data_IF_005016987311
#
_entry.id   IF_005016987311
#
_cell.length_a   1.000
_cell.length_b   1.000
_cell.length_c   1.000
_cell.angle_alpha   90.00
_cell.angle_beta   90.00
_cell.angle_gamma   90.00
#
_symmetry.space_group_name_H-M   'P 1'
#
loop_
_entity.id
_entity.type
_entity.pdbx_description
1 polymer ?
#
# COMPACT_ATOMS: atom_id res chain seq x y z
N UNK A 1 -17.84 -4.67 12.53
CA UNK A 1 -17.17 -6.23 11.52
C UNK A 1 -16.67 -5.54 10.48
N UNK A 2 -15.43 -5.65 10.49
CA UNK A 2 -14.84 -5.43 8.68
C UNK A 2 -14.48 -6.67 8.62
N UNK A 3 -15.56 -7.36 7.72
CA UNK A 3 -15.51 -8.78 7.15
C UNK A 3 -14.90 -8.60 5.64
N UNK A 4 -13.25 -8.57 5.74
CA UNK A 4 -12.71 -8.15 4.60
C UNK A 4 -12.77 -9.32 3.76
N UNK A 5 -13.67 -8.80 2.51
CA UNK A 5 -13.68 -9.61 1.45
C UNK A 5 -12.38 -9.26 1.02
N UNK A 6 -12.07 -10.93 0.62
CA UNK A 6 -10.37 -11.24 0.05
C UNK A 6 -10.77 -10.82 -1.41
N UNK A 7 -9.69 -9.58 -1.59
CA UNK A 7 -9.97 -8.81 -2.86
C UNK A 7 -9.36 -9.91 -3.89
N UNK A 8 -9.75 -10.00 -5.09
CA UNK A 8 -9.54 -11.27 -6.27
C UNK A 8 -7.85 -11.10 -6.39
N UNK A 9 -7.69 -11.99 -6.64
CA UNK A 9 -6.37 -12.05 -6.56
C UNK A 9 -5.91 -11.32 -7.85
N UNK A 10 -4.92 -10.28 -8.14
CA UNK A 10 -4.12 -10.26 -9.34
C UNK A 10 -4.66 -10.55 -10.60
N UNK A 11 -5.21 -10.17 -11.68
CA UNK A 11 -5.27 -10.40 -13.20
C UNK A 11 -4.26 -11.85 -13.27
N UNK A 12 -4.75 -13.27 -13.62
CA UNK A 12 -3.95 -14.21 -14.15
C UNK A 12 -3.55 -13.49 -15.59
N UNK A 13 -2.54 -13.00 -15.92
CA UNK A 13 -1.87 -12.67 -17.26
C UNK A 13 -0.51 -13.89 -16.66
N UNK A 14 -0.07 -15.00 -18.02
CA UNK A 14 1.06 -15.72 -18.05
C UNK A 14 1.99 -14.41 -18.16
N UNK A 15 3.39 -15.01 -17.87
CA UNK A 15 4.64 -14.44 -18.56
C UNK A 15 4.59 -14.68 -20.44
N UNK A 16 4.35 -15.54 -21.24
CA UNK A 16 3.55 -15.64 -22.35
C UNK A 16 3.39 -14.22 -22.70
N UNK A 17 2.01 -14.30 -22.60
CA UNK A 17 1.05 -13.36 -22.72
C UNK A 17 1.78 -11.90 -22.61
N UNK A 18 2.67 -11.44 -21.19
CA UNK A 18 3.04 -10.28 -21.41
C UNK A 18 4.04 -10.31 -22.29
N UNK A 19 5.37 -11.21 -22.41
CA UNK A 19 5.55 -11.37 -22.84
C UNK A 19 5.91 -11.28 -24.85
N UNK A 20 4.61 -11.19 -25.27
CA UNK A 20 4.01 -11.11 -26.59
C UNK A 20 4.06 -9.54 -26.91
N UNK A 21 3.89 -9.14 -25.47
CA UNK A 21 3.56 -7.28 -25.70
C UNK A 21 5.32 -6.59 -25.44
N UNK A 22 6.08 -7.13 -24.73
CA UNK A 22 7.38 -6.81 -24.52
C UNK A 22 8.18 -8.02 -24.06
N UNK A 23 9.28 -8.71 -24.73
CA UNK A 23 10.09 -9.85 -24.72
C UNK A 23 10.89 -9.58 -23.65
N UNK A 24 11.49 -8.43 -23.02
CA UNK A 24 12.14 -8.50 -22.16
C UNK A 24 11.32 -8.98 -20.62
N UNK A 25 9.81 -8.58 -20.69
CA UNK A 25 9.37 -8.82 -19.16
C UNK A 25 9.88 -10.24 -19.05
N UNK A 26 10.16 -10.49 -17.68
CA UNK A 26 10.84 -11.72 -16.75
C UNK A 26 9.75 -11.73 -15.64
N UNK A 27 10.17 -13.11 -14.93
CA UNK A 27 9.34 -13.80 -13.63
C UNK A 27 9.56 -12.47 -12.45
N UNK A 28 10.45 -11.55 -12.32
CA UNK A 28 10.55 -10.40 -11.31
C UNK A 28 9.02 -9.56 -11.76
N UNK A 29 8.52 -9.63 -12.64
CA UNK A 29 7.16 -8.11 -12.76
C UNK A 29 5.96 -9.53 -11.83
N UNK A 30 5.70 -10.37 -11.76
CA UNK A 30 4.75 -11.00 -10.46
C UNK A 30 5.36 -10.55 -9.38
N UNK A 31 6.66 -10.08 -8.81
CA UNK A 31 6.61 -9.77 -7.85
C UNK A 31 5.97 -8.63 -7.19
N UNK A 32 6.10 -6.94 -8.87
CA UNK A 32 5.46 -6.07 -8.47
C UNK A 32 3.67 -5.93 -8.76
N UNK A 33 3.19 -6.81 -8.91
CA UNK A 33 1.65 -7.06 -9.63
C UNK A 33 1.27 -7.43 -8.34
N UNK A 34 1.49 -7.45 -6.95
CA UNK A 34 0.85 -7.53 -5.76
C UNK A 34 0.14 -5.82 -5.44
N UNK A 35 -1.16 -6.04 -4.70
CA UNK A 35 -1.46 -4.40 -3.87
C UNK A 35 -0.65 -4.51 -2.59
N UNK A 36 0.01 -5.13 -1.85
CA UNK A 36 0.40 -5.37 -1.13
C UNK A 36 1.78 -4.75 -1.72
N UNK A 37 2.81 -4.58 -2.47
CA UNK A 37 3.78 -4.25 -2.73
C UNK A 37 3.54 -2.79 -3.24
N UNK A 38 2.22 -2.50 -4.45
CA UNK A 38 1.79 -1.33 -4.53
C UNK A 38 2.16 -0.31 -3.49
N UNK A 39 0.68 -1.17 -2.30
CA UNK A 39 0.95 0.17 -0.79
C UNK A 39 2.50 0.12 -0.20
N UNK A 40 3.50 -0.53 -0.11
CA UNK A 40 4.35 -0.73 0.44
C UNK A 40 5.46 0.07 -0.06
N UNK A 41 5.28 0.07 -1.25
CA UNK A 41 6.24 1.33 -2.34
C UNK A 41 6.50 2.65 -2.19
N UNK A 42 4.95 3.08 -2.05
CA UNK A 42 4.57 4.43 -1.35
C UNK A 42 5.35 5.01 -0.46
N UNK A 43 6.73 5.10 0.12
CA UNK A 43 7.17 5.25 1.46
C UNK A 43 7.80 7.00 1.19
N UNK A 44 7.77 7.77 0.39
CA UNK A 44 7.86 8.89 0.29
C UNK A 44 7.28 9.69 1.71
N UNK A 45 7.70 11.42 2.18
CA UNK A 45 6.41 11.70 2.87
C UNK A 45 5.12 12.05 2.84
N UNK A 46 4.52 11.50 3.50
CA UNK A 46 2.89 11.39 3.03
C UNK A 46 2.50 10.10 2.24
N UNK A 47 3.53 9.45 1.98
CA UNK A 47 2.42 8.34 1.15
C UNK A 47 2.53 7.18 1.98
N UNK A 48 1.63 6.24 1.43
CA UNK A 48 -0.10 5.44 1.57
C UNK A 48 0.84 4.09 2.41
N UNK A 49 2.58 4.11 1.97
CA UNK A 49 3.14 3.07 2.85
C UNK A 49 2.71 2.66 4.68
N UNK A 50 2.31 1.63 4.78
CA UNK A 50 1.88 1.30 6.56
C UNK A 50 2.76 1.82 7.51
N UNK A 51 3.68 2.26 7.33
CA UNK A 51 4.74 2.59 8.32
C UNK A 51 4.22 4.17 8.81
N UNK A 52 4.33 4.80 7.15
CA UNK A 52 3.79 6.57 7.07
C UNK A 52 2.67 6.30 7.56
N UNK A 53 1.82 5.74 7.35
CA UNK A 53 0.56 5.75 7.58
C UNK A 53 0.33 5.71 9.19
N UNK A 54 1.33 4.48 9.59
CA UNK A 54 1.01 4.54 11.32
C UNK A 54 1.84 5.55 12.11
N UNK A 55 2.60 6.48 11.26
CA UNK A 55 3.30 7.56 11.96
C UNK A 55 2.38 8.53 11.91
N UNK A 56 1.82 9.15 11.25
CA UNK A 56 0.91 10.02 11.15
C UNK A 56 -0.53 9.68 11.57
N UNK A 57 -1.09 8.47 11.91
CA UNK A 57 -1.91 8.03 13.14
C UNK A 57 -1.66 8.65 14.28
N UNK A 58 -0.38 7.96 15.05
CA UNK A 58 0.48 8.32 16.02
C UNK A 58 0.10 9.78 16.48
N UNK A 59 0.79 10.63 15.17
CA UNK A 59 1.20 12.13 15.30
C UNK A 59 -0.30 13.04 15.96
N UNK A 60 -1.40 12.51 15.02
CA UNK A 60 -2.57 12.97 15.14
C UNK A 60 -3.65 12.52 16.47
N UNK A 61 -3.42 11.32 17.08
CA UNK A 61 -3.65 11.45 17.90
C UNK A 61 -2.91 11.88 19.10
N UNK A 62 -1.95 11.99 19.14
CA UNK A 62 -1.39 13.09 20.08
C UNK A 62 -1.57 14.72 19.97
N UNK A 63 -1.58 14.96 19.13
CA UNK A 63 -2.45 16.40 18.16
C UNK A 63 -3.57 16.64 19.32
N UNK A 64 -4.72 15.87 18.61
CA UNK A 64 -5.94 15.48 19.28
C UNK A 64 -5.96 15.73 20.13
N UNK A 65 -5.03 14.94 21.10
CA UNK A 65 -5.20 14.62 22.89
C UNK A 65 -4.87 16.16 23.39
N UNK A 66 -3.65 16.91 22.98
CA UNK A 66 -3.37 18.38 23.45
C UNK A 66 -4.51 19.27 23.20
N UNK A 67 -5.14 19.76 21.96
CA UNK A 67 -6.28 20.23 21.60
C UNK A 67 -7.69 19.45 22.54
N UNK A 68 -7.88 18.74 22.68
CA UNK A 68 -9.00 18.28 23.80
C UNK A 68 -8.82 18.81 25.07
N UNK A 69 -7.46 19.32 25.58
CA UNK A 69 -7.28 19.56 26.88
C UNK A 69 -7.47 20.97 27.11
N UNK A 70 -8.94 21.43 28.08
CA UNK A 70 -9.36 22.64 28.09
C UNK A 70 -7.31 23.28 28.64
N UNK A 71 -7.42 24.48 27.49
CA UNK A 71 -6.43 25.26 27.97
C UNK A 71 -6.68 26.37 29.10
N UNK A 72 -5.73 26.94 29.85
CA UNK A 72 -5.97 27.49 31.15
C UNK A 72 -6.23 28.66 30.78
#
# INVERSE_FOLDING_TARGET
RFTERSTPSTPKISLAEMQEVEPRIGDEIFGVLGVERSVKSRTSYGGTAPANVKRQARRWLKQLAKDAKPQP
#
